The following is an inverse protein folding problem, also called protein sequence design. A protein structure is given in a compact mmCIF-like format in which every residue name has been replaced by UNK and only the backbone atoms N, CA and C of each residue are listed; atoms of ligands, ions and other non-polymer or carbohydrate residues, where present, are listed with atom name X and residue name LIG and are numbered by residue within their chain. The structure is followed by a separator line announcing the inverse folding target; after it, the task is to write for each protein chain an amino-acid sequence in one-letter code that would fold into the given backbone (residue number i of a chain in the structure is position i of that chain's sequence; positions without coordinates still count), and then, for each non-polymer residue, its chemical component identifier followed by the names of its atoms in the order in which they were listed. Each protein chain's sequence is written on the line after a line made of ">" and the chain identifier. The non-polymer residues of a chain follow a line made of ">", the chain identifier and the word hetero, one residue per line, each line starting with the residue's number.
data_IF_058767290931
#
_entry.id   IF_058767290931
#
_cell.length_a   1.000
_cell.length_b   1.000
_cell.length_c   1.000
_cell.angle_alpha   90.00
_cell.angle_beta   90.00
_cell.angle_gamma   90.00
#
_symmetry.space_group_name_H-M   'P 1'
#
loop_
_entity.id
_entity.type
_entity.pdbx_description
1 polymer ?
#
# COMPACT_ATOMS: atom_id res chain seq x y z
N UNK A 1 -4.33 -0.08 -7.17
CA UNK A 1 -3.05 0.23 -7.58
C UNK A 1 -2.64 -0.81 -8.51
N UNK A 2 -2.15 -0.72 -9.61
CA UNK A 2 -1.76 -1.80 -10.72
C UNK A 2 -0.45 -1.78 -10.12
N UNK A 3 0.84 -2.65 -10.71
CA UNK A 3 2.12 -2.44 -10.74
C UNK A 3 2.65 -1.27 -11.64
N UNK A 4 2.63 -0.74 -12.55
CA UNK A 4 3.03 0.29 -13.32
C UNK A 4 3.08 1.55 -12.47
N UNK A 5 1.64 1.76 -11.52
CA UNK A 5 1.36 2.76 -11.01
C UNK A 5 2.69 2.90 -9.83
N UNK A 6 3.02 2.02 -9.25
CA UNK A 6 3.83 1.85 -8.15
C UNK A 6 5.20 1.49 -9.04
N UNK A 7 5.94 1.43 -9.68
CA UNK A 7 6.82 1.17 -10.43
C UNK A 7 7.64 2.01 -11.12
N UNK A 8 7.15 3.13 -11.75
CA UNK A 8 7.18 3.85 -13.21
C UNK A 8 6.81 5.02 -12.26
N UNK A 9 7.75 5.81 -13.49
CA UNK A 9 7.78 7.25 -13.51
C UNK A 9 6.18 7.37 -14.98
N UNK A 10 5.46 8.37 -14.68
CA UNK A 10 4.25 8.21 -15.73
C UNK A 10 3.52 7.17 -15.93
N UNK A 11 3.75 6.05 -14.86
CA UNK A 11 2.67 5.32 -14.56
C UNK A 11 1.63 5.14 -13.64
N UNK A 12 1.17 6.87 -13.54
CA UNK A 12 -0.45 6.78 -13.16
C UNK A 12 -1.18 7.30 -14.18
N UNK A 13 -2.61 6.39 -13.98
CA UNK A 13 -3.50 5.81 -15.04
C UNK A 13 -3.92 7.78 -15.56
N UNK A 14 -4.00 8.63 -14.75
CA UNK A 14 -4.55 9.95 -14.84
C UNK A 14 -3.59 11.12 -15.10
N UNK A 15 -3.05 11.15 -14.87
CA UNK A 15 -1.18 12.17 -14.66
C UNK A 15 -0.20 11.53 -15.08
N UNK A 16 0.47 12.38 -15.70
CA UNK A 16 2.12 12.32 -15.76
C UNK A 16 2.65 12.47 -14.56
N UNK A 17 3.21 11.72 -13.38
CA UNK A 17 3.90 11.85 -12.34
C UNK A 17 5.23 11.46 -12.94
N UNK A 18 6.52 12.57 -12.29
CA UNK A 18 7.56 13.01 -12.32
C UNK A 18 8.75 11.58 -11.86
N UNK A 19 7.67 11.34 -10.59
CA UNK A 19 7.87 10.61 -9.60
C UNK A 19 7.29 8.98 -8.98
N UNK A 20 7.60 7.99 -9.40
CA UNK A 20 7.33 6.50 -8.97
C UNK A 20 6.02 6.31 -8.00
N UNK A 21 5.44 5.70 -7.83
CA UNK A 21 3.97 5.62 -6.66
C UNK A 21 4.60 5.13 -5.59
N UNK A 22 5.91 4.07 -5.81
CA UNK A 22 6.61 3.84 -4.73
C UNK A 22 7.44 4.67 -3.82
N UNK A 23 8.55 5.66 -4.66
CA UNK A 23 8.72 7.02 -4.30
C UNK A 23 8.26 7.69 -2.98
N UNK A 24 6.86 8.51 -3.69
CA UNK A 24 5.90 8.87 -2.90
C UNK A 24 5.04 8.00 -2.09
N UNK A 25 5.28 6.28 -1.83
CA UNK A 25 4.16 5.91 -1.13
C UNK A 25 5.85 5.91 0.38
N UNK A 26 7.01 5.80 -0.01
CA UNK A 26 7.98 5.80 1.02
C UNK A 26 8.01 6.73 1.35
N UNK A 27 8.26 7.99 0.98
CA UNK A 27 7.60 9.46 1.67
C UNK A 27 7.19 9.40 2.71
N UNK A 28 5.76 9.25 2.04
CA UNK A 28 4.73 9.23 3.01
C UNK A 28 4.51 8.43 4.51
N UNK A 29 5.14 6.85 4.45
CA UNK A 29 5.88 6.72 5.36
C UNK A 29 6.44 7.03 5.97
N UNK A 30 7.72 7.88 5.90
CA UNK A 30 8.71 8.98 6.82
C UNK A 30 7.71 9.84 7.23
N UNK A 31 7.08 10.49 6.14
CA UNK A 31 6.54 11.48 7.43
C UNK A 31 5.51 11.50 8.23
N UNK A 32 4.81 10.11 8.00
CA UNK A 32 3.51 9.58 9.15
C UNK A 32 3.80 8.29 9.57
N UNK A 33 4.92 8.43 10.34
CA UNK A 33 5.56 6.92 11.00
C UNK A 33 4.10 5.88 11.41
N UNK A 34 3.28 6.39 11.69
CA UNK A 34 1.93 5.84 12.26
C UNK A 34 1.09 5.54 10.95
N UNK A 35 1.59 4.59 10.01
CA UNK A 35 0.54 4.07 8.73
C UNK A 35 0.62 2.79 8.73
N UNK A 36 -0.51 2.80 7.98
CA UNK A 36 -0.87 1.44 7.25
C UNK A 36 -1.49 1.09 6.28
N UNK A 37 -1.35 0.01 5.17
CA UNK A 37 -2.22 0.06 4.31
C UNK A 37 -3.39 -0.90 4.44
N UNK A 38 -4.82 -0.43 3.83
CA UNK A 38 -5.70 -0.90 3.76
C UNK A 38 -5.87 -1.65 2.53
N UNK A 39 -6.03 -3.15 2.60
CA UNK A 39 -6.18 -3.86 1.40
C UNK A 39 -7.76 -4.02 1.00
N UNK A 40 -8.51 -3.60 -0.05
CA UNK A 40 -9.66 -4.41 -0.28
C UNK A 40 -10.30 -5.68 -0.86
N UNK A 41 -9.05 -6.15 -1.29
CA UNK A 41 -9.06 -7.54 -1.30
C UNK A 41 -9.12 -8.61 -0.31
N UNK A 42 -9.99 -9.88 -0.22
CA UNK A 42 -9.79 -10.98 0.98
C UNK A 42 -8.15 -11.16 0.74
N UNK A 43 -7.71 -11.25 2.28
CA UNK A 43 -6.28 -11.96 2.40
C UNK A 43 -5.86 -12.97 1.77
N UNK A 44 -6.54 -13.82 1.23
CA UNK A 44 -6.39 -15.17 0.63
C UNK A 44 -6.08 -15.03 -0.82
N UNK A 45 -6.25 -13.76 -1.36
CA UNK A 45 -5.92 -13.42 -2.35
C UNK A 45 -4.42 -12.54 -2.58
N UNK A 46 -3.61 -12.38 -1.56
CA UNK A 46 -3.10 -11.45 -1.46
C UNK A 46 -1.93 -11.92 -2.07
N UNK A 47 -1.13 -13.21 -1.81
CA UNK A 47 -0.28 -13.62 -2.17
C UNK A 47 0.04 -14.06 -4.01
N UNK A 48 -1.09 -13.86 -4.84
CA UNK A 48 -1.37 -14.21 -5.93
C UNK A 48 -1.20 -12.80 -6.58
N UNK A 49 -1.19 -11.54 -6.37
CA UNK A 49 -1.67 -10.47 -6.32
C UNK A 49 0.03 -9.32 -6.83
N UNK A 50 0.52 -9.13 -7.73
CA UNK A 50 2.26 -8.79 -7.69
C UNK A 50 2.07 -7.44 -7.18
N UNK A 51 1.03 -6.22 -7.38
CA UNK A 51 0.97 -4.94 -6.77
C UNK A 51 0.83 -5.15 -5.43
N UNK A 52 0.53 -6.55 -5.08
CA UNK A 52 -0.18 -6.41 -3.07
C UNK A 52 1.14 -7.29 -2.87
N UNK A 53 2.09 -8.04 -3.37
CA UNK A 53 3.83 -8.05 -3.00
C UNK A 53 4.35 -6.81 -2.77
N UNK A 54 4.13 -6.11 -3.93
CA UNK A 54 5.12 -4.65 -3.76
C UNK A 54 4.68 -3.25 -3.09
N UNK A 55 3.48 -3.45 -2.59
CA UNK A 55 2.79 -2.68 -1.36
C UNK A 55 3.43 -3.28 -0.12
N UNK A 56 2.97 -5.01 -0.23
CA UNK A 56 3.93 -5.55 1.36
C UNK A 56 5.30 -5.19 1.52
N UNK A 57 6.29 -5.05 0.54
CA UNK A 57 7.33 -4.91 1.41
C UNK A 57 7.40 -3.28 1.45
N UNK A 58 6.87 -2.21 0.60
CA UNK A 58 6.65 -0.50 0.45
C UNK A 58 5.98 -0.44 2.40
N UNK A 59 5.11 -1.23 2.94
CA UNK A 59 4.13 -0.88 4.21
C UNK A 59 5.26 -1.86 4.85
N UNK A 60 5.90 -2.89 4.61
CA UNK A 60 7.26 -3.88 5.68
C UNK A 60 6.10 -4.35 6.61
N UNK A 61 4.66 -5.31 5.62
CA UNK A 61 4.57 -5.66 6.28
C UNK A 61 3.02 -5.64 7.01
N UNK A 62 2.84 -4.14 7.08
CA UNK A 62 1.79 -3.36 8.30
C UNK A 62 0.77 -3.57 7.09
N UNK A 63 0.10 -3.89 7.30
CA UNK A 63 -1.21 -4.45 6.17
C UNK A 63 -2.37 -5.11 6.86
N UNK A 64 -3.55 -4.58 6.70
CA UNK A 64 -4.71 -5.28 6.72
C UNK A 64 -6.31 -5.26 6.11
N UNK A 65 -7.26 -5.75 6.09
CA UNK A 65 -8.35 -6.17 5.33
C UNK A 65 -8.94 -5.56 5.28
N UNK A 66 -9.74 -4.60 4.22
CA UNK A 66 -10.81 -3.96 4.57
C UNK A 66 -12.04 -4.68 5.21
N UNK A 67 -11.98 -4.71 6.20
CA UNK A 67 -13.21 -4.96 7.38
C UNK A 67 -13.12 -4.91 8.51
N UNK A 68 -14.61 -4.76 9.37
CA UNK A 68 -14.09 -3.67 10.75
C UNK A 68 -13.61 -4.47 11.62
N UNK A 69 -13.49 -5.89 11.38
CA UNK A 69 -12.13 -6.27 12.25
C UNK A 69 -10.71 -6.08 11.79
N UNK A 70 -10.21 -6.24 10.58
CA UNK A 70 -9.06 -6.02 10.07
C UNK A 70 -8.46 -4.45 10.46
N UNK A 71 -10.00 -3.07 10.29
CA UNK A 71 -9.38 -1.88 10.52
C UNK A 71 -9.78 -1.45 12.11
N UNK A 72 -10.09 -2.35 13.00
CA UNK A 72 -9.82 -2.24 14.54
C UNK A 72 -8.84 -2.89 14.88
N UNK A 73 -8.04 -3.85 14.49
CA UNK A 73 -6.93 -4.50 14.20
C UNK A 73 -5.64 -3.47 14.17
N UNK A 74 -5.95 -2.75 12.82
CA UNK A 74 -4.85 -1.77 12.79
C UNK A 74 -5.05 -0.37 13.14
N UNK A 75 -6.13 -0.24 13.35
CA UNK A 75 -5.96 0.92 14.37
C UNK A 75 -5.33 0.92 15.38
N UNK A 76 -5.47 -0.61 16.86
CA UNK A 76 -4.67 -1.05 17.65
C UNK A 76 -3.05 -1.03 17.51
N UNK A 77 -2.67 -1.04 16.62
CA UNK A 77 -1.03 -1.46 16.15
C UNK A 77 -0.77 -0.20 15.37
N UNK A 78 -1.48 1.52 15.20
CA UNK A 78 -0.86 2.07 15.64
C UNK A 78 -1.21 3.32 16.80
N UNK A 79 -0.71 2.37 17.93
CA UNK A 79 -0.83 3.34 19.43
C UNK A 79 0.43 2.96 19.88
#
# INVERSE_FOLDING_TARGET
>A
MSPYEIAYRGGANEHWNEETGETWLRRAREQWPDNLWINPLPPEHWQYTHSIAMIREIFEDRMVPMTLEGITRGMKALT
#
